data_IF_725626988831
#
_entry.id   IF_725626988831
#
_cell.length_a   1.000
_cell.length_b   1.000
_cell.length_c   1.000
_cell.angle_alpha   90.00
_cell.angle_beta   90.00
_cell.angle_gamma   90.00
#
_symmetry.space_group_name_H-M   'P 1'
#
loop_
_entity.id
_entity.type
_entity.pdbx_description
1 polymer ?
#
# COMPACT_ATOMS: atom_id res chain seq x y z
N UNK A 1 13.90 0.01 14.06
CA UNK A 1 13.71 1.04 13.54
C UNK A 1 14.02 1.36 12.03
N UNK A 2 12.96 1.17 11.24
CA UNK A 2 13.44 1.36 10.12
C UNK A 2 13.12 0.20 8.50
N UNK A 3 12.38 1.20 7.93
CA UNK A 3 11.77 0.23 6.48
C UNK A 3 10.58 -0.06 6.46
N UNK A 4 9.24 0.47 6.66
CA UNK A 4 8.31 -0.36 5.90
C UNK A 4 8.28 0.22 4.57
N UNK A 5 8.90 -0.33 3.94
CA UNK A 5 9.93 0.33 2.73
C UNK A 5 9.07 -0.05 1.65
N UNK A 6 8.14 -0.79 0.37
CA UNK A 6 7.89 -1.37 -0.73
C UNK A 6 6.56 -0.91 -0.88
N UNK A 7 5.83 -1.47 -0.17
CA UNK A 7 4.19 -0.67 -0.85
C UNK A 7 3.68 0.85 -0.27
N UNK A 8 4.45 1.27 0.85
CA UNK A 8 4.16 2.40 1.19
C UNK A 8 4.78 3.75 0.41
N UNK A 9 6.07 3.47 -0.26
CA UNK A 9 6.47 4.30 -0.69
C UNK A 9 5.91 4.84 -2.27
N UNK A 10 5.28 3.91 -2.88
CA UNK A 10 3.97 4.10 -4.01
C UNK A 10 2.62 5.13 -3.65
N UNK A 11 2.25 4.72 -2.65
CA UNK A 11 1.11 5.43 -2.00
C UNK A 11 1.26 6.68 -1.57
N UNK A 12 2.97 6.99 -1.26
CA UNK A 12 3.16 8.38 -0.64
C UNK A 12 3.17 9.61 -2.02
N UNK A 13 3.90 8.60 -2.97
CA UNK A 13 3.57 10.00 -4.32
C UNK A 13 2.09 10.60 -4.76
N UNK A 14 1.21 9.80 -4.38
CA UNK A 14 -0.36 10.23 -4.81
C UNK A 14 -0.89 10.87 -3.56
N UNK A 15 -0.64 10.35 -2.66
CA UNK A 15 -1.18 11.23 -0.97
C UNK A 15 -0.11 12.49 -0.96
N UNK A 16 0.92 12.71 -1.86
CA UNK A 16 1.67 13.69 -1.95
C UNK A 16 0.87 14.54 -2.50
N UNK A 17 0.65 14.20 -4.10
CA UNK A 17 0.04 15.18 -4.73
C UNK A 17 -1.08 15.49 -4.67
N UNK A 18 -1.94 15.19 -3.62
CA UNK A 18 -3.18 15.66 -3.09
C UNK A 18 -2.92 16.49 -2.26
N UNK A 19 -1.73 16.55 -1.22
CA UNK A 19 -1.15 17.32 0.10
C UNK A 19 -0.71 18.71 -0.26
N UNK A 20 0.02 18.35 -1.51
CA UNK A 20 0.57 19.64 -2.20
C UNK A 20 -0.75 20.34 -3.25
N UNK A 21 -1.72 19.74 -3.59
CA UNK A 21 -2.98 20.59 -4.28
C UNK A 21 -3.35 21.11 -3.24
N UNK A 22 -3.66 20.61 -1.54
CA UNK A 22 -4.76 20.89 -1.01
C UNK A 22 -3.90 22.79 -0.59
N UNK A 23 -2.78 22.03 -0.43
CA UNK A 23 -1.08 23.10 0.11
C UNK A 23 -1.54 24.59 -0.70
N UNK A 24 -1.45 24.03 -1.88
CA UNK A 24 -1.09 25.27 -2.96
C UNK A 24 -2.73 26.18 -2.88
N UNK A 25 -3.66 25.52 -2.57
CA UNK A 25 -5.38 25.65 -2.40
C UNK A 25 -5.31 26.73 -1.00
N UNK A 26 -4.63 26.05 -0.01
CA UNK A 26 -4.67 26.97 1.18
C UNK A 26 -3.85 28.42 0.92
N UNK A 27 -2.81 28.27 0.33
CA UNK A 27 -1.79 29.40 -0.11
C UNK A 27 -2.62 30.32 -0.97
N UNK A 28 -3.13 29.86 -2.15
CA UNK A 28 -3.72 30.72 -2.84
C UNK A 28 -4.55 32.00 -2.23
N UNK A 29 -5.89 30.54 -1.00
CA UNK A 29 -6.46 31.43 0.03
C UNK A 29 -6.19 32.58 0.48
N UNK A 30 -4.79 32.32 1.22
CA UNK A 30 -4.11 33.54 1.94
C UNK A 30 -3.80 34.26 1.42
N UNK A 31 -3.14 34.35 0.41
CA UNK A 31 -2.42 34.77 -0.58
C UNK A 31 -3.36 36.06 -1.52
N UNK A 32 -4.76 35.25 -1.70
CA UNK A 32 -5.87 36.39 -2.20
C UNK A 32 -6.52 37.23 -1.21
N UNK A 33 -6.74 36.97 0.21
CA UNK A 33 -7.35 37.80 0.99
C UNK A 33 -6.42 38.66 1.44
N UNK A 34 -4.87 37.86 1.84
CA UNK A 34 -4.17 39.29 1.99
C UNK A 34 -3.76 39.86 1.16
N UNK A 35 -3.82 39.83 0.01
CA UNK A 35 -3.64 40.95 -1.35
C UNK A 35 -5.16 41.78 -1.62
N UNK A 36 -6.04 41.50 -1.04
CA UNK A 36 -7.52 42.02 -1.11
C UNK A 36 -7.43 43.28 -0.17
N UNK A 37 -6.89 42.62 1.06
CA UNK A 37 -6.80 43.53 2.49
C UNK A 37 -5.77 44.54 2.06
N UNK A 38 -4.54 44.43 1.45
CA UNK A 38 -3.61 45.64 1.00
C UNK A 38 -4.17 46.46 0.03
N UNK A 39 -4.88 46.26 -0.88
CA UNK A 39 -5.43 46.77 -1.76
C UNK A 39 -6.55 47.32 -1.90
N UNK A 40 -7.55 46.86 -1.56
CA UNK A 40 -8.93 47.63 -1.05
C UNK A 40 -8.89 47.93 0.66
N UNK A 41 -8.60 49.44 0.45
CA UNK A 41 -9.09 49.48 1.97
C UNK A 41 -10.10 49.57 2.59
N UNK A 42 -11.29 49.76 1.86
CA UNK A 42 -12.71 49.42 2.63
C UNK A 42 -12.89 48.10 2.64
N UNK A 43 -11.76 46.82 2.43
CA UNK A 43 -12.37 45.91 2.79
C UNK A 43 -11.91 45.26 3.71
N UNK A 44 -13.17 44.60 4.29
CA UNK A 44 -12.77 44.07 5.80
C UNK A 44 -12.23 42.35 5.50
N UNK A 45 -12.13 42.03 6.51
CA UNK A 45 -11.02 40.26 6.62
C UNK A 45 -11.79 39.53 5.98
N UNK A 46 -13.42 39.77 6.46
CA UNK A 46 -14.11 39.04 5.93
C UNK A 46 -14.57 38.84 4.16
N UNK A 47 -14.57 40.48 4.02
CA UNK A 47 -15.05 40.91 2.68
C UNK A 47 -13.68 40.22 1.37
N UNK A 48 -12.35 40.61 2.34
CA UNK A 48 -11.45 39.94 1.15
C UNK A 48 -11.43 38.31 1.21
N UNK A 49 -11.31 37.71 2.16
CA UNK A 49 -11.54 36.28 2.23
C UNK A 49 -12.46 35.51 1.42
N UNK A 50 -14.39 36.66 1.67
CA UNK A 50 -15.01 36.10 0.41
C UNK A 50 -15.10 36.47 -1.00
N UNK A 51 -14.53 37.47 -1.26
CA UNK A 51 -13.71 37.71 -2.55
C UNK A 51 -13.13 36.76 -3.16
N UNK A 52 -11.97 36.43 -2.40
CA UNK A 52 -10.84 35.34 -2.66
C UNK A 52 -11.39 33.71 -2.96
N UNK A 53 -12.64 33.43 -2.07
CA UNK A 53 -13.08 31.89 -2.13
C UNK A 53 -13.99 32.26 -3.67
N UNK A 54 -14.95 33.66 -3.67
CA UNK A 54 -15.58 33.69 -4.92
C UNK A 54 -14.86 33.67 -6.10
N UNK A 55 -13.45 34.05 -6.41
CA UNK A 55 -12.26 33.87 -7.30
C UNK A 55 -11.76 32.87 -7.43
N UNK A 56 -11.49 31.64 -6.72
CA UNK A 56 -10.84 30.67 -6.53
C UNK A 56 -11.70 29.49 -6.88
N UNK A 57 -12.96 29.42 -6.37
CA UNK A 57 -14.13 28.32 -6.47
C UNK A 57 -14.77 28.98 -8.01
N UNK A 58 -14.29 29.64 -8.92
CA UNK A 58 -14.91 29.64 -10.34
C UNK A 58 -16.80 29.80 -10.48
N UNK A 59 -16.81 30.48 -9.19
CA UNK A 59 -18.40 30.45 -8.59
C UNK A 59 -18.50 32.25 -9.37
N UNK A 60 -17.82 32.82 -9.13
CA UNK A 60 -18.24 34.10 -9.96
C UNK A 60 -19.52 34.57 -10.06
N UNK A 61 -19.94 35.15 -8.03
CA UNK A 61 -21.38 35.40 -8.00
C UNK A 61 -21.59 36.66 -8.45
N UNK A 62 -20.93 37.19 -7.36
CA UNK A 62 -20.75 39.34 -7.85
C UNK A 62 -19.72 39.43 -6.99
N UNK A 63 -19.45 40.56 -7.19
CA UNK A 63 -17.81 41.83 -6.70
C UNK A 63 -18.70 42.47 -5.05
N UNK A 64 -17.82 41.92 -4.11
CA UNK A 64 -18.01 42.79 -2.34
C UNK A 64 -18.37 43.97 -2.37
N UNK A 65 -18.11 44.47 -3.33
CA UNK A 65 -18.08 46.02 -3.33
C UNK A 65 -16.86 46.63 -5.14
N UNK A 66 -17.04 47.78 -5.08
CA UNK A 66 -16.53 48.38 -5.91
C UNK A 66 -15.00 48.21 -6.25
N UNK A 67 -14.40 47.48 -6.63
CA UNK A 67 -13.03 47.04 -7.06
C UNK A 67 -12.29 48.56 -7.39
N UNK A 68 -11.12 48.85 -7.35
CA UNK A 68 -9.67 49.60 -7.44
C UNK A 68 -9.29 49.25 -8.53
N UNK A 69 -8.99 49.64 -9.49
CA UNK A 69 -8.85 49.52 -11.11
C UNK A 69 -7.44 48.46 -10.43
N UNK A 70 -6.36 48.28 -9.34
CA UNK A 70 -5.22 47.52 -8.89
C UNK A 70 -5.90 46.35 -8.39
N UNK A 71 -7.33 46.37 -7.45
CA UNK A 71 -8.02 45.31 -7.68
C UNK A 71 -8.60 44.00 -8.41
N UNK A 72 -8.90 45.05 -9.63
CA UNK A 72 -9.13 44.35 -11.08
C UNK A 72 -8.20 43.87 -11.36
N UNK A 73 -7.25 44.31 -11.52
CA UNK A 73 -5.79 43.80 -12.26
C UNK A 73 -5.15 42.35 -11.30
N UNK A 74 -5.48 42.68 -10.39
CA UNK A 74 -5.34 41.63 -9.13
C UNK A 74 -6.11 40.16 -8.88
N UNK A 75 -7.56 40.44 -9.14
CA UNK A 75 -8.36 39.71 -9.49
C UNK A 75 -8.28 38.53 -10.46
N UNK A 76 -7.51 39.71 -11.88
CA UNK A 76 -7.47 38.77 -12.83
C UNK A 76 -6.11 37.70 -12.97
N UNK A 77 -5.20 38.13 -11.92
CA UNK A 77 -3.76 37.66 -11.91
C UNK A 77 -4.68 36.00 -11.31
N UNK A 78 -5.40 36.30 -10.12
CA UNK A 78 -5.74 35.09 -8.78
C UNK A 78 -6.50 34.58 -9.75
N UNK A 79 -7.49 34.84 -10.90
CA UNK A 79 -8.46 34.11 -11.82
C UNK A 79 -7.36 33.35 -12.56
N UNK A 80 -6.45 33.24 -13.16
CA UNK A 80 -5.52 32.86 -13.87
C UNK A 80 -4.49 31.38 -13.28
N UNK A 81 -4.17 32.10 -12.11
CA UNK A 81 -3.43 31.53 -11.14
C UNK A 81 -4.32 30.37 -10.48
N UNK A 82 -5.32 30.60 -10.04
CA UNK A 82 -6.35 29.54 -9.52
C UNK A 82 -6.89 28.40 -9.69
N UNK A 83 -7.29 28.77 -11.17
CA UNK A 83 -7.80 27.83 -12.19
C UNK A 83 -6.74 26.83 -11.93
N UNK A 84 -5.67 27.21 -12.77
CA UNK A 84 -4.88 25.98 -12.63
C UNK A 84 -4.88 25.03 -11.68
N UNK A 85 -4.62 25.93 -10.78
CA UNK A 85 -4.53 25.04 -9.50
C UNK A 85 -5.86 24.16 -9.06
N UNK A 86 -7.19 25.12 -8.89
CA UNK A 86 -8.39 24.00 -8.91
C UNK A 86 -8.49 22.76 -9.40
N UNK A 87 -8.13 22.94 -11.03
CA UNK A 87 -8.18 21.87 -11.60
C UNK A 87 -7.29 21.09 -11.72
N UNK A 88 -6.26 21.17 -11.02
CA UNK A 88 -5.03 20.17 -11.04
C UNK A 88 -5.29 19.83 -9.08
N UNK A 89 -6.31 19.89 -8.30
CA UNK A 89 -6.73 20.20 -7.41
C UNK A 89 -7.99 18.75 -7.54
N UNK A 90 -8.80 18.95 -8.38
CA UNK A 90 -9.75 18.41 -8.73
C UNK A 90 -9.46 16.93 -9.83
N UNK A 91 -8.78 17.15 -10.63
CA UNK A 91 -7.87 15.86 -11.34
C UNK A 91 -7.03 14.95 -10.14
N UNK A 92 -6.62 15.53 -9.29
CA UNK A 92 -6.27 14.33 -7.85
C UNK A 92 -6.88 14.34 -7.17
N UNK A 93 -7.61 14.42 -7.14
CA UNK A 93 -8.80 13.87 -6.14
C UNK A 93 -9.72 12.89 -6.88
N UNK A 94 -9.57 12.80 -7.98
CA UNK A 94 -10.78 12.46 -8.59
C UNK A 94 -10.15 10.98 -9.00
N UNK A 95 -8.73 11.44 -9.31
CA UNK A 95 -7.87 10.39 -9.59
C UNK A 95 -7.92 9.45 -8.73
N UNK A 96 -7.33 9.68 -7.56
CA UNK A 96 -7.38 8.87 -6.01
C UNK A 96 -8.73 7.97 -5.86
N UNK A 97 -9.95 8.92 -5.97
CA UNK A 97 -11.59 8.15 -5.71
C UNK A 97 -11.62 7.07 -7.14
N UNK A 98 -11.51 7.31 -8.03
CA UNK A 98 -11.70 6.74 -9.56
C UNK A 98 -10.41 5.51 -9.58
N UNK A 99 -9.08 5.84 -9.22
CA UNK A 99 -8.16 4.52 -9.41
C UNK A 99 -8.43 3.61 -8.20
N UNK A 100 -9.82 3.83 -6.86
CA UNK A 100 -9.79 3.05 -5.78
C UNK A 100 -8.47 2.43 -5.10
N UNK A 101 -7.71 3.23 -5.14
CA UNK A 101 -6.40 3.37 -3.95
C UNK A 101 -6.85 3.39 -2.12
N UNK A 102 -8.06 4.20 -1.81
CA UNK A 102 -8.40 4.12 -0.94
C UNK A 102 -9.05 2.89 -0.13
N UNK A 103 -9.52 2.01 -1.43
CA UNK A 103 -10.03 0.92 -1.04
C UNK A 103 -8.86 -0.22 -0.60
N UNK A 104 -7.55 -0.25 -1.55
CA UNK A 104 -6.63 -0.99 -1.38
C UNK A 104 -5.76 -0.47 -0.26
N UNK A 105 -5.68 0.38 0.19
CA UNK A 105 -5.06 1.22 1.48
C UNK A 105 -5.95 0.26 2.87
N UNK A 106 -7.83 0.46 2.54
CA UNK A 106 -8.39 0.00 3.82
C UNK A 106 -8.74 -1.67 4.00
N UNK A 107 -7.90 -2.15 2.58
CA UNK A 107 -8.00 -3.51 2.35
C UNK A 107 -6.52 -4.43 3.26
N UNK A 108 -5.79 -3.59 2.37
CA UNK A 108 -4.47 -4.21 3.23
C UNK A 108 -4.15 -4.27 4.68
N UNK A 109 -4.74 -3.10 5.42
CA UNK A 109 -5.25 -2.88 6.54
C UNK A 109 -6.08 -3.97 7.54
N UNK A 110 -6.82 -3.85 6.77
CA UNK A 110 -8.15 -5.19 7.44
C UNK A 110 -6.97 -6.24 7.37
N UNK A 111 -6.46 -6.70 6.31
CA UNK A 111 -5.54 -8.07 6.16
C UNK A 111 -4.65 -8.25 6.76
N UNK A 112 -3.90 -7.27 7.14
CA UNK A 112 -2.99 -6.88 8.08
C UNK A 112 -3.59 -7.44 9.85
N UNK A 113 -4.58 -6.76 10.03
CA UNK A 113 -4.88 -7.22 11.40
C UNK A 113 -6.06 -8.28 11.50
N UNK A 114 -6.21 -9.07 10.48
CA UNK A 114 -6.75 -10.38 10.66
C UNK A 114 -5.44 -11.26 10.32
N UNK A 115 -4.20 -10.77 9.47
CA UNK A 115 -2.75 -11.75 10.50
C UNK A 115 -2.52 -11.85 11.33
N UNK A 116 -2.49 -10.64 12.14
CA UNK A 116 -2.00 -10.73 13.63
C UNK A 116 -2.73 -11.55 14.68
N UNK A 117 -4.01 -11.73 14.26
CA UNK A 117 -4.99 -12.92 15.06
C UNK A 117 -4.48 -13.94 15.23
N UNK A 118 -4.06 -14.79 13.97
CA UNK A 118 -3.46 -15.83 13.11
C UNK A 118 -2.65 -16.59 14.54
N UNK A 119 -2.73 -17.74 15.40
CA UNK A 119 -1.98 -18.75 15.97
C UNK A 119 -1.76 -19.86 15.41
N UNK A 120 -0.61 -20.84 15.55
CA UNK A 120 -0.60 -22.06 15.22
C UNK A 120 -0.93 -22.25 13.58
N UNK A 121 -1.08 -21.24 12.68
CA UNK A 121 -1.55 -21.36 11.62
C UNK A 121 -0.17 -22.07 10.89
N UNK A 122 -0.12 -21.99 9.35
CA UNK A 122 0.73 -22.62 8.56
C UNK A 122 0.54 -21.21 7.48
N UNK A 123 2.46 -20.66 7.32
CA UNK A 123 3.13 -20.03 6.46
C UNK A 123 3.15 -20.72 5.32
N UNK A 124 2.41 -20.29 4.26
CA UNK A 124 3.19 -20.32 2.76
C UNK A 124 3.66 -19.76 2.03
N UNK A 125 4.72 -19.98 1.69
CA UNK A 125 5.24 -18.93 0.83
C UNK A 125 5.69 -19.27 -0.54
N UNK A 126 4.89 -18.40 -1.35
CA UNK A 126 4.66 -18.64 -2.85
C UNK A 126 3.69 -19.42 -3.38
N UNK A 127 2.72 -19.09 -4.71
CA UNK A 127 1.21 -19.50 -4.66
C UNK A 127 1.42 -19.95 -6.44
N UNK A 128 3.01 -20.44 -6.22
CA UNK A 128 3.29 -21.12 -7.85
C UNK A 128 2.42 -22.64 -7.71
N UNK A 129 2.78 -23.62 -8.45
CA UNK A 129 2.57 -24.77 -8.85
C UNK A 129 2.30 -26.02 -7.53
N UNK A 130 3.47 -25.53 -7.14
CA UNK A 130 3.53 -26.80 -5.33
C UNK A 130 2.23 -25.89 -4.75
N UNK A 131 2.38 -24.31 -4.28
CA UNK A 131 1.96 -23.57 -3.53
C UNK A 131 0.76 -23.69 -3.26
N UNK A 132 0.20 -23.80 -4.81
CA UNK A 132 -1.71 -23.57 -5.17
C UNK A 132 -1.80 -25.65 -4.40
N UNK A 133 -1.34 -26.29 -4.70
CA UNK A 133 -1.54 -28.06 -4.22
C UNK A 133 -1.87 -27.51 -2.66
N UNK A 134 -0.37 -27.25 -2.25
CA UNK A 134 -0.11 -27.01 -0.34
C UNK A 134 -1.67 -26.35 -0.04
N UNK A 135 -1.77 -25.36 -0.29
CA UNK A 135 -3.05 -24.59 0.01
C UNK A 135 -4.24 -25.38 -0.47
N UNK A 136 -4.45 -25.87 -1.43
CA UNK A 136 -5.60 -26.91 -1.95
C UNK A 136 -6.11 -27.92 -0.60
N UNK A 137 -4.64 -28.48 -0.05
CA UNK A 137 -4.61 -29.53 0.90
C UNK A 137 -5.21 -28.90 2.31
N UNK A 138 -4.86 -27.75 2.71
CA UNK A 138 -4.50 -26.80 3.88
C UNK A 138 -6.40 -26.40 3.90
N UNK A 139 -7.06 -26.30 2.76
CA UNK A 139 -8.85 -25.88 2.61
C UNK A 139 -9.21 -27.14 2.79
N UNK A 140 -8.29 -28.03 2.47
CA UNK A 140 -9.34 -29.24 2.46
C UNK A 140 -9.34 -29.78 4.17
N UNK A 141 -8.39 -29.90 4.85
CA UNK A 141 -8.37 -30.03 5.95
C UNK A 141 -8.57 -29.10 6.96
N UNK A 142 -9.18 -27.79 6.47
CA UNK A 142 -9.77 -27.06 7.22
C UNK A 142 -8.66 -25.94 8.05
N UNK A 143 -7.24 -26.20 7.96
CA UNK A 143 -6.35 -25.66 8.66
C UNK A 143 -6.40 -24.39 8.33
N UNK A 144 -5.65 -23.59 9.48
CA UNK A 144 -5.50 -22.41 9.15
C UNK A 144 -4.17 -22.10 8.74
N UNK A 145 -4.36 -20.91 7.68
CA UNK A 145 -2.69 -20.79 6.90
C UNK A 145 -2.98 -19.37 6.59
N UNK A 146 -1.42 -18.77 5.98
CA UNK A 146 -1.39 -17.37 5.39
C UNK A 146 -0.65 -17.88 4.03
N UNK A 147 -0.80 -17.08 2.90
CA UNK A 147 0.00 -17.18 1.70
C UNK A 147 0.77 -15.79 1.36
N UNK A 148 2.40 -15.77 1.61
CA UNK A 148 3.03 -15.04 1.09
C UNK A 148 3.13 -15.19 -0.64
N UNK A 149 2.67 -13.85 -1.30
CA UNK A 149 3.50 -13.96 -2.74
C UNK A 149 3.32 -12.83 -3.23
N UNK A 150 4.64 -12.55 -3.97
CA UNK A 150 4.81 -11.47 -4.63
C UNK A 150 4.68 -10.79 -5.90
N UNK A 151 3.88 -12.06 -6.85
CA UNK A 151 3.12 -11.75 -7.89
C UNK A 151 1.84 -11.34 -7.89
N UNK A 152 1.87 -9.81 -8.48
CA UNK A 152 0.71 -8.98 -8.61
C UNK A 152 -0.23 -9.42 -9.06
N UNK A 153 -0.01 -10.24 -10.17
CA UNK A 153 -0.96 -10.70 -11.37
C UNK A 153 -2.20 -12.01 -10.54
N UNK A 154 -1.30 -12.81 -9.68
CA UNK A 154 -1.89 -14.02 -8.78
C UNK A 154 -2.42 -13.32 -7.17
N UNK A 155 -1.65 -12.11 -6.74
CA UNK A 155 -2.57 -11.61 -5.83
C UNK A 155 -4.35 -10.57 -5.94
N UNK A 156 -4.34 -10.21 -7.51
CA UNK A 156 -5.51 -9.77 -8.04
C UNK A 156 -6.44 -10.84 -7.73
N UNK A 157 -5.58 -12.03 -8.23
CA UNK A 157 -6.43 -13.19 -8.51
C UNK A 157 -7.30 -13.32 -6.94
N UNK A 158 -6.49 -13.61 -5.42
CA UNK A 158 -7.20 -13.22 -4.35
C UNK A 158 -7.67 -12.33 -4.05
N UNK A 159 -7.76 -10.85 -4.51
CA UNK A 159 -8.83 -10.29 -4.26
C UNK A 159 -9.87 -10.44 -4.93
N UNK A 160 -10.33 -10.77 -5.56
CA UNK A 160 -11.23 -11.20 -6.81
C UNK A 160 -11.98 -12.27 -5.95
N UNK A 161 -11.44 -13.40 -5.82
CA UNK A 161 -11.66 -14.76 -5.36
C UNK A 161 -12.08 -14.34 -3.40
N UNK A 162 -11.08 -13.68 -2.64
CA UNK A 162 -11.81 -13.66 -1.01
C UNK A 162 -11.24 -14.98 -0.67
N UNK A 163 -10.80 -15.96 -1.34
CA UNK A 163 -10.82 -17.42 -0.57
C UNK A 163 -9.88 -17.88 1.00
N UNK A 164 -9.21 -16.87 1.24
CA UNK A 164 -8.14 -17.00 2.36
C UNK A 164 -7.47 -15.81 2.51
N UNK A 165 -7.04 -15.75 3.89
CA UNK A 165 -5.78 -14.25 4.12
C UNK A 165 -4.26 -14.59 3.36
N UNK A 166 -3.89 -13.63 2.88
CA UNK A 166 -2.55 -13.44 1.90
C UNK A 166 -2.21 -12.46 2.85
N UNK A 167 -0.76 -12.62 2.37
CA UNK A 167 0.40 -11.40 2.05
C UNK A 167 0.77 -10.81 0.99
N UNK A 168 0.56 -9.78 0.40
CA UNK A 168 1.15 -9.22 -0.73
C UNK A 168 2.83 -8.60 0.05
N UNK A 169 3.82 -10.00 -0.32
CA UNK A 169 4.96 -9.99 0.19
C UNK A 169 6.27 -10.41 -0.57
N UNK A 170 7.53 -10.58 0.02
CA UNK A 170 8.41 -11.31 -0.73
C UNK A 170 8.56 -12.20 0.64
N UNK A 171 8.88 -13.29 0.69
CA UNK A 171 8.94 -14.51 1.52
C UNK A 171 10.58 -14.25 1.99
N UNK A 172 11.43 -14.37 0.97
CA UNK A 172 12.96 -14.06 1.38
C UNK A 172 13.18 -12.96 2.62
N UNK A 173 12.22 -11.83 2.90
CA UNK A 173 12.33 -10.65 3.65
C UNK A 173 11.84 -11.16 5.08
N UNK A 174 12.77 -10.88 6.05
CA UNK A 174 12.38 -11.02 7.36
C UNK A 174 11.51 -10.03 7.95
N UNK A 175 11.58 -9.13 6.99
CA UNK A 175 10.33 -8.30 7.91
C UNK A 175 8.42 -8.92 7.22
N UNK A 176 8.41 -9.55 6.25
CA UNK A 176 7.15 -10.06 5.44
C UNK A 176 6.50 -11.73 6.15
N UNK A 177 8.10 -12.42 6.53
CA UNK A 177 7.68 -13.32 7.47
C UNK A 177 7.24 -13.27 9.06
N UNK A 178 7.64 -12.10 9.29
CA UNK A 178 7.03 -11.80 11.18
C UNK A 178 5.81 -11.25 10.62
N UNK A 179 5.77 -10.39 9.40
CA UNK A 179 3.90 -9.88 9.32
C UNK A 179 3.27 -10.81 8.96
N UNK A 180 3.54 -12.07 7.96
CA UNK A 180 3.28 -13.22 8.22
C UNK A 180 2.70 -14.02 9.86
N UNK A 181 3.32 -13.93 10.67
CA UNK A 181 3.11 -14.36 12.24
C UNK A 181 4.36 -15.72 12.06
N UNK A 182 4.91 -15.69 11.34
CA UNK A 182 6.29 -17.07 11.60
C UNK A 182 6.08 -17.27 13.56
N UNK A 183 6.90 -15.99 14.38
CA UNK A 183 7.00 -16.59 15.41
C UNK A 183 5.85 -17.27 16.31
N UNK A 184 4.54 -17.16 15.66
CA UNK A 184 3.41 -17.92 16.24
C UNK A 184 3.01 -19.30 15.36
N UNK A 185 3.51 -19.31 14.40
CA UNK A 185 2.93 -20.09 13.23
C UNK A 185 3.17 -21.66 13.65
N UNK A 186 2.52 -22.70 13.52
CA UNK A 186 3.01 -24.06 14.00
C UNK A 186 3.69 -24.70 12.81
N UNK A 187 3.56 -24.22 11.64
CA UNK A 187 4.70 -24.90 10.15
C UNK A 187 4.86 -23.39 9.39
N UNK A 188 5.80 -23.70 8.42
CA UNK A 188 5.94 -23.60 7.28
C UNK A 188 6.06 -23.77 6.38
N UNK A 189 5.82 -23.59 4.72
CA UNK A 189 5.95 -24.45 3.47
C UNK A 189 6.39 -23.50 2.43
N UNK A 190 8.03 -23.61 2.23
CA UNK A 190 8.37 -23.24 1.14
C UNK A 190 8.63 -23.38 0.08
N UNK A 191 7.94 -23.17 -1.24
CA UNK A 191 7.62 -23.56 -2.31
C UNK A 191 8.18 -22.73 -3.14
N UNK A 192 8.79 -21.81 -3.04
CA UNK A 192 9.85 -20.61 -3.85
C UNK A 192 10.53 -21.45 -5.42
N UNK A 193 10.80 -20.41 -6.36
CA UNK A 193 10.55 -21.41 -7.53
C UNK A 193 12.65 -21.74 -7.63
N UNK A 194 13.29 -20.94 -6.67
CA UNK A 194 14.62 -20.81 -6.30
C UNK A 194 14.93 -21.82 -5.12
N UNK A 195 15.84 -22.28 -5.34
CA UNK A 195 16.65 -23.01 -4.35
C UNK A 195 17.23 -22.59 -2.53
N UNK A 196 17.96 -20.98 -3.21
CA UNK A 196 18.71 -20.35 -2.68
C UNK A 196 17.73 -19.55 -1.61
N UNK A 197 16.37 -19.03 -2.63
CA UNK A 197 15.21 -18.36 -1.80
C UNK A 197 14.67 -19.51 -0.72
N UNK A 198 14.54 -20.89 -1.20
CA UNK A 198 14.10 -21.45 0.08
C UNK A 198 14.96 -21.49 1.14
N UNK A 199 16.24 -22.02 1.19
CA UNK A 199 17.29 -21.74 2.19
C UNK A 199 17.23 -20.73 2.72
N UNK A 200 17.31 -19.26 2.37
CA UNK A 200 17.42 -18.10 3.53
C UNK A 200 15.90 -18.00 3.92
N UNK A 201 14.51 -18.43 3.04
CA UNK A 201 13.67 -18.72 4.56
C UNK A 201 13.45 -19.74 5.47
N UNK A 202 14.38 -20.77 5.15
CA UNK A 202 14.51 -21.98 6.23
C UNK A 202 15.47 -21.42 7.02
N UNK A 203 16.21 -20.72 7.01
CA UNK A 203 17.16 -20.09 7.75
C UNK A 203 16.54 -18.88 8.72
N UNK A 204 15.96 -18.07 8.26
CA UNK A 204 15.03 -16.89 8.83
C UNK A 204 13.82 -17.51 9.84
N UNK A 205 13.53 -18.59 8.86
CA UNK A 205 11.86 -19.53 9.47
C UNK A 205 12.61 -20.26 11.30
N UNK A 206 13.59 -20.57 10.50
CA UNK A 206 14.69 -21.57 12.18
C UNK A 206 15.36 -20.67 13.26
N UNK A 207 15.70 -19.81 13.01
CA UNK A 207 16.16 -18.76 13.65
C UNK A 207 14.93 -18.34 14.57
N UNK A 208 14.04 -17.74 13.83
CA UNK A 208 12.71 -16.92 14.39
C UNK A 208 12.06 -17.95 15.20
N UNK A 209 11.53 -18.65 14.37
CA UNK A 209 10.92 -19.86 15.51
C UNK A 209 11.43 -21.68 15.68
N UNK A 210 11.98 -21.91 16.65
CA UNK A 210 13.29 -23.12 17.13
C UNK A 210 12.08 -24.43 16.66
N UNK A 211 10.83 -24.21 17.41
CA UNK A 211 9.79 -25.21 17.28
C UNK A 211 9.02 -25.51 16.27
N UNK A 212 9.16 -24.34 15.28
CA UNK A 212 8.58 -24.71 13.58
C UNK A 212 8.75 -25.47 12.91
N UNK A 213 7.64 -26.09 12.13
CA UNK A 213 7.55 -27.14 11.38
C UNK A 213 7.92 -27.14 10.00
N UNK A 214 9.47 -26.85 9.30
CA UNK A 214 9.65 -26.34 8.09
C UNK A 214 9.58 -27.68 6.93
N UNK A 215 8.65 -27.10 6.27
CA UNK A 215 8.57 -28.21 5.28
C UNK A 215 9.30 -27.00 3.71
N UNK A 216 10.47 -27.55 3.06
CA UNK A 216 10.86 -27.12 1.64
C UNK A 216 10.87 -27.66 0.77
N UNK A 217 10.71 -27.05 -0.29
CA UNK A 217 10.73 -27.56 -1.66
C UNK A 217 12.24 -27.53 -2.31
N UNK A 218 12.29 -28.60 -2.86
CA UNK A 218 14.09 -29.06 -3.40
C UNK A 218 14.29 -28.68 -4.96
N UNK A 219 14.54 -27.89 -5.82
CA UNK A 219 14.38 -28.71 -7.74
C UNK A 219 15.57 -29.72 -7.51
N UNK A 220 16.54 -29.88 -6.71
CA UNK A 220 18.30 -30.51 -6.89
C UNK A 220 18.13 -31.54 -5.47
N UNK A 221 18.99 -32.56 -5.56
CA UNK A 221 18.89 -33.70 -4.77
C UNK A 221 20.44 -32.91 -3.91
N UNK A 222 20.80 -32.04 -4.25
CA UNK A 222 22.05 -31.96 -3.35
C UNK A 222 21.74 -30.57 -2.64
N UNK A 223 20.89 -30.24 -2.84
CA UNK A 223 20.17 -28.77 -2.31
C UNK A 223 19.23 -29.13 -1.20
N UNK A 224 19.01 -30.57 -1.08
CA UNK A 224 18.21 -31.48 0.07
C UNK A 224 18.64 -31.49 1.32
N UNK A 225 20.29 -31.77 1.11
CA UNK A 225 20.84 -31.50 2.37
C UNK A 225 21.48 -30.35 2.92
N UNK A 226 21.39 -29.46 2.22
CA UNK A 226 21.70 -28.22 2.79
C UNK A 226 20.35 -27.17 3.55
N UNK A 227 18.88 -27.41 2.86
CA UNK A 227 17.70 -27.15 3.28
C UNK A 227 17.74 -28.13 4.60
N UNK A 228 17.87 -29.65 4.73
CA UNK A 228 18.28 -30.29 6.29
C UNK A 228 18.59 -29.88 7.26
N UNK A 229 20.23 -29.25 6.67
CA UNK A 229 21.46 -28.56 7.71
C UNK A 229 20.91 -27.20 8.50
N UNK A 230 20.20 -26.63 7.47
CA UNK A 230 19.64 -25.33 7.75
C UNK A 230 18.58 -25.14 8.72
N UNK A 231 17.70 -26.32 8.89
CA UNK A 231 16.67 -26.65 9.73
C UNK A 231 15.43 -26.83 9.00
N UNK A 232 15.34 -27.84 8.07
CA UNK A 232 13.77 -27.85 7.25
C UNK A 232 13.77 -29.30 8.08
N UNK A 233 12.85 -29.61 8.63
CA UNK A 233 12.23 -31.04 9.16
C UNK A 233 12.19 -32.00 7.71
N UNK A 234 11.31 -31.71 6.93
CA UNK A 234 10.91 -32.02 5.29
C UNK A 234 11.22 -31.30 4.15
N UNK A 235 11.99 -31.99 3.52
CA UNK A 235 12.34 -31.68 1.70
C UNK A 235 12.01 -32.01 0.88
N UNK A 236 10.99 -31.67 -0.10
CA UNK A 236 10.31 -32.22 -1.13
C UNK A 236 10.90 -31.92 -2.41
N UNK A 237 10.83 -32.89 -3.67
CA UNK A 237 11.17 -32.73 -4.37
C UNK A 237 10.45 -33.36 -5.87
N UNK A 238 9.16 -32.14 -6.42
CA UNK A 238 7.70 -32.09 -7.03
C UNK A 238 8.37 -32.56 -8.40
N UNK A 239 9.81 -32.48 -9.22
CA UNK A 239 9.97 -32.80 -10.35
C UNK A 239 10.42 -34.05 -10.46
N UNK A 240 10.95 -35.07 -9.50
CA UNK A 240 11.11 -36.43 -8.80
C UNK A 240 10.18 -37.48 -8.70
N UNK A 241 8.73 -36.94 -8.78
CA UNK A 241 8.06 -37.96 -8.43
C UNK A 241 7.34 -38.00 -9.47
N UNK A 242 7.54 -37.35 -10.98
CA UNK A 242 6.67 -38.15 -12.23
C UNK A 242 7.35 -39.19 -12.99
#
# INVERSE_FOLDING_TARGET
>A
MGSIGGGMLFNFRLFNKIFYALFLLVLILVLGTVGFLIIEDDFTLLDAFYMTILTVSTVGFNEVGELSDLGRIFTAFLIITSFGTFAYALTSITSYLVGGEYKKYFKDYRMIKSLEKLSGHVVVCGYGRVGTQAVSQLLAYKMSFVVIEKDEAIIEKFELEKKFPYLSGNAIKDEDLLQAGIERASAIITTLPSDSDNLFVVLTARETNKKLTIISRASNASTVRKLKIAGANNVIMPDSLG
#
